data_IF_509923459763
#
_entry.id   IF_509923459763
#
_cell.length_a   1.000
_cell.length_b   1.000
_cell.length_c   1.000
_cell.angle_alpha   90.00
_cell.angle_beta   90.00
_cell.angle_gamma   90.00
#
_symmetry.space_group_name_H-M   'P 1'
#
loop_
_entity.id
_entity.type
_entity.pdbx_description
1 polymer ?
#
# COMPACT_ATOMS: atom_id res chain seq x y z
N UNK A 1 11.95 -41.21 -8.70
CA UNK A 1 12.12 -40.19 -9.22
C UNK A 1 12.49 -38.88 -8.40
N UNK A 2 11.50 -38.36 -7.49
CA UNK A 2 11.49 -37.84 -6.09
C UNK A 2 12.28 -37.79 -5.09
N UNK A 3 12.64 -38.84 -5.12
CA UNK A 3 13.65 -38.95 -3.81
C UNK A 3 15.42 -38.70 -4.75
N UNK A 4 15.26 -38.75 -5.95
CA UNK A 4 16.64 -38.21 -7.03
C UNK A 4 16.44 -37.14 -6.60
N UNK A 5 15.78 -36.46 -6.68
CA UNK A 5 16.03 -34.75 -6.69
C UNK A 5 15.71 -34.33 -5.37
N UNK A 6 15.51 -34.71 -4.36
CA UNK A 6 16.31 -34.50 -3.00
C UNK A 6 17.44 -35.06 -2.75
N UNK A 7 18.36 -36.18 -2.86
CA UNK A 7 19.41 -36.24 -3.57
C UNK A 7 20.42 -35.59 -3.87
N UNK A 8 19.97 -34.87 -4.96
CA UNK A 8 20.80 -33.91 -5.82
C UNK A 8 20.29 -32.72 -4.70
N UNK A 9 19.71 -32.60 -4.35
CA UNK A 9 19.58 -30.87 -3.39
C UNK A 9 20.66 -31.30 -2.03
N UNK A 10 20.71 -32.37 -1.49
CA UNK A 10 21.67 -32.51 -0.41
C UNK A 10 23.22 -32.30 -0.86
N UNK A 11 23.65 -32.74 -1.76
CA UNK A 11 24.62 -33.34 -2.13
C UNK A 11 25.75 -31.81 -2.18
N UNK A 12 24.89 -30.80 -2.79
CA UNK A 12 25.98 -29.19 -2.94
C UNK A 12 24.77 -28.35 -2.45
N UNK A 13 24.69 -27.97 -0.94
CA UNK A 13 23.78 -27.21 -0.23
C UNK A 13 23.82 -25.89 -0.12
N UNK A 14 25.10 -25.47 -0.36
CA UNK A 14 25.39 -23.95 -0.75
C UNK A 14 24.77 -23.49 -2.15
N UNK A 15 24.76 -24.25 -2.82
CA UNK A 15 24.41 -23.84 -4.37
C UNK A 15 22.91 -23.83 -4.50
N UNK A 16 22.13 -24.41 -3.97
CA UNK A 16 20.62 -24.59 -4.08
C UNK A 16 20.46 -23.80 -2.71
N UNK A 17 21.37 -23.49 -2.05
CA UNK A 17 20.14 -22.36 -1.42
C UNK A 17 20.33 -20.71 -2.14
N UNK A 18 21.68 -20.77 -2.91
CA UNK A 18 21.92 -19.51 -4.04
C UNK A 18 20.98 -19.28 -4.53
N UNK A 19 19.94 -20.29 -5.07
CA UNK A 19 19.24 -20.55 -5.93
C UNK A 19 17.78 -20.34 -5.65
N UNK A 20 17.44 -21.01 -4.27
CA UNK A 20 16.51 -20.83 -3.23
C UNK A 20 16.42 -19.17 -3.23
N UNK A 21 17.62 -18.77 -2.92
CA UNK A 21 17.53 -17.03 -2.04
C UNK A 21 17.31 -16.22 -3.14
N UNK A 22 17.83 -16.35 -4.27
CA UNK A 22 17.58 -15.71 -6.02
C UNK A 22 16.10 -16.06 -6.31
N UNK A 23 15.22 -16.94 -5.84
CA UNK A 23 13.51 -17.44 -6.67
C UNK A 23 13.25 -16.45 -5.17
N UNK A 24 13.36 -16.20 -3.77
CA UNK A 24 13.14 -16.07 -2.56
C UNK A 24 12.84 -14.24 -2.60
N UNK A 25 13.68 -13.94 -3.12
CA UNK A 25 14.27 -12.13 -3.14
C UNK A 25 13.15 -12.22 -4.18
N UNK A 26 12.94 -12.55 -5.35
CA UNK A 26 12.04 -12.23 -6.33
C UNK A 26 10.50 -12.26 -5.72
N UNK A 27 10.30 -12.96 -4.62
CA UNK A 27 9.25 -13.06 -4.57
C UNK A 27 8.74 -12.44 -3.36
N UNK A 28 9.48 -11.67 -2.80
CA UNK A 28 9.89 -10.83 -1.65
C UNK A 28 9.66 -9.75 -2.55
N UNK A 29 10.34 -9.18 -3.48
CA UNK A 29 9.93 -7.86 -3.99
C UNK A 29 8.40 -8.10 -3.95
N UNK A 30 8.05 -8.57 -5.11
CA UNK A 30 6.72 -8.67 -5.65
C UNK A 30 5.81 -8.44 -4.33
N UNK A 31 5.78 -9.73 -3.24
CA UNK A 31 4.77 -9.17 -1.80
C UNK A 31 5.10 -8.38 -0.88
N UNK A 32 6.13 -7.75 -0.73
CA UNK A 32 6.53 -6.89 -0.04
C UNK A 32 5.53 -5.42 -1.36
N UNK A 33 5.86 -5.23 -2.25
CA UNK A 33 5.57 -4.15 -3.24
C UNK A 33 4.04 -3.81 -3.16
N UNK A 34 3.53 -5.09 -3.69
CA UNK A 34 1.64 -4.91 -3.96
C UNK A 34 1.21 -5.36 -2.38
N UNK A 35 1.79 -5.88 -1.01
CA UNK A 35 1.20 -5.56 0.05
C UNK A 35 1.28 -4.57 0.25
N UNK A 36 2.23 -3.55 0.59
CA UNK A 36 2.65 -2.21 0.76
C UNK A 36 1.33 -1.53 -0.17
N UNK A 37 1.25 -1.11 -1.72
CA UNK A 37 0.37 -0.33 -2.10
C UNK A 37 -1.47 -1.15 -2.08
N UNK A 38 -1.53 -2.00 -1.74
CA UNK A 38 -2.91 -2.66 -1.20
C UNK A 38 -3.13 -2.23 0.03
N UNK A 39 -2.27 -2.08 0.86
CA UNK A 39 -2.27 -2.00 2.53
C UNK A 39 -2.79 -0.53 2.53
N UNK A 40 -1.85 0.71 1.50
CA UNK A 40 -2.00 1.63 1.78
C UNK A 40 -3.39 2.35 1.04
N UNK A 41 -3.67 1.72 0.17
CA UNK A 41 -4.91 2.03 -0.50
C UNK A 41 -5.99 1.91 0.01
N UNK A 42 -6.12 0.61 0.90
CA UNK A 42 -7.30 -0.33 2.16
C UNK A 42 -7.39 0.68 2.77
N UNK A 43 -6.42 1.42 3.78
CA UNK A 43 -6.31 2.37 4.74
C UNK A 43 -6.60 3.37 3.93
N UNK A 44 -6.21 4.14 2.85
CA UNK A 44 -6.67 5.55 2.22
C UNK A 44 -8.30 5.34 2.31
N UNK A 45 -8.70 4.04 1.67
CA UNK A 45 -10.36 3.67 1.09
C UNK A 45 -10.64 3.69 2.81
N UNK A 46 -10.44 2.99 4.20
CA UNK A 46 -10.75 3.32 5.31
C UNK A 46 -11.04 4.75 5.96
N UNK A 47 -10.08 5.79 5.58
CA UNK A 47 -10.09 6.52 6.03
C UNK A 47 -11.19 7.77 5.27
N UNK A 48 -11.28 7.13 4.15
CA UNK A 48 -12.13 7.78 3.04
C UNK A 48 -13.89 7.84 3.57
N UNK A 49 -13.81 6.27 3.87
CA UNK A 49 -14.92 6.12 4.42
C UNK A 49 -15.58 6.71 5.37
N UNK A 50 -14.54 7.07 6.71
CA UNK A 50 -14.91 8.08 7.89
C UNK A 50 -15.94 9.31 7.51
N UNK A 51 -15.50 9.88 6.27
CA UNK A 51 -16.11 10.62 5.65
C UNK A 51 -17.56 10.51 5.47
N UNK A 52 -18.57 11.02 6.16
CA UNK A 52 -20.48 10.28 5.77
C UNK A 52 -21.06 11.57 5.07
N UNK A 53 -20.08 12.73 4.45
CA UNK A 53 -20.97 13.87 3.77
C UNK A 53 -20.66 13.25 2.27
N UNK A 54 -21.86 13.18 1.32
CA UNK A 54 -21.78 12.76 0.15
C UNK A 54 -21.34 13.75 -0.96
N UNK A 55 -21.29 14.74 -0.57
CA UNK A 55 -20.77 16.03 -1.42
C UNK A 55 -19.17 17.00 -1.00
N UNK A 56 -18.57 16.65 -1.50
CA UNK A 56 -17.48 17.75 -1.28
C UNK A 56 -17.08 18.80 -2.53
N UNK A 57 -17.12 20.24 -1.70
CA UNK A 57 -16.89 21.57 -2.49
C UNK A 57 -15.73 21.97 -1.80
N UNK A 58 -15.25 22.19 -2.89
CA UNK A 58 -13.56 22.64 -3.67
C UNK A 58 -13.46 24.34 -4.27
N UNK A 59 -12.31 24.47 -4.60
CA UNK A 59 -11.98 25.15 -5.42
C UNK A 59 -10.87 24.49 -6.01
N UNK A 60 -10.85 24.75 -7.53
CA UNK A 60 -9.42 24.41 -8.08
C UNK A 60 -7.99 24.81 -7.68
N UNK A 61 -7.56 23.79 -7.22
CA UNK A 61 -6.17 23.77 -6.71
C UNK A 61 -6.33 23.52 -4.58
N UNK A 62 -7.38 23.92 -4.06
CA UNK A 62 -7.40 23.43 -2.72
C UNK A 62 -7.10 22.21 -2.34
N UNK A 63 -6.96 21.14 -2.92
CA UNK A 63 -6.02 20.21 -2.37
C UNK A 63 -5.75 19.42 -3.28
N UNK A 64 -3.95 19.14 -2.66
CA UNK A 64 -3.42 18.01 -3.39
C UNK A 64 -3.31 17.04 -2.35
N UNK A 65 -2.18 16.43 -3.14
CA UNK A 65 -1.52 14.93 -2.56
C UNK A 65 -1.39 15.20 -1.46
N UNK A 66 0.17 15.76 -1.13
CA UNK A 66 0.46 16.34 -0.09
C UNK A 66 0.75 17.62 0.58
N UNK A 67 -0.18 18.46 -0.20
CA UNK A 67 -0.50 20.11 0.34
C UNK A 67 -1.93 20.20 0.32
N UNK A 68 -2.55 21.65 0.88
CA UNK A 68 -3.54 22.39 0.72
C UNK A 68 -3.49 23.71 0.59
N UNK A 69 -4.65 24.46 0.05
CA UNK A 69 -4.66 25.44 -0.18
C UNK A 69 -6.18 26.35 0.49
N UNK A 70 -6.17 26.89 1.53
CA UNK A 70 -7.24 27.86 2.46
C UNK A 70 -7.87 28.36 1.06
N UNK A 71 -8.15 28.53 0.14
CA UNK A 71 -8.67 29.08 -0.87
C UNK A 71 -10.28 29.52 -0.78
N UNK A 72 -10.52 28.41 0.17
CA UNK A 72 -12.65 28.41 -0.46
C UNK A 72 -12.91 29.52 0.43
N UNK A 73 -14.02 30.80 0.47
CA UNK A 73 -14.69 31.14 1.47
C UNK A 73 -15.82 30.48 2.81
N UNK A 74 -15.58 30.88 3.71
CA UNK A 74 -16.50 30.23 4.33
C UNK A 74 -17.82 30.65 4.61
N UNK A 75 -18.04 31.92 4.16
CA UNK A 75 -20.07 32.32 3.42
C UNK A 75 -20.10 31.20 2.27
N UNK A 76 -19.53 30.63 1.97
CA UNK A 76 -20.33 29.72 0.51
C UNK A 76 -21.03 28.72 1.50
N UNK A 77 -20.65 28.50 3.14
CA UNK A 77 -21.28 27.66 4.17
C UNK A 77 -22.88 27.88 3.68
N UNK A 78 -23.51 29.21 4.14
CA UNK A 78 -24.95 29.54 4.57
C UNK A 78 -25.52 29.76 2.79
N UNK A 79 -24.66 29.79 2.03
CA UNK A 79 -25.08 29.32 0.62
C UNK A 79 -25.59 28.03 -0.33
N UNK A 80 -24.44 27.38 0.32
CA UNK A 80 -25.09 25.89 0.09
C UNK A 80 -26.02 25.31 0.87
N UNK A 81 -26.24 25.62 2.07
CA UNK A 81 -27.59 25.06 2.92
C UNK A 81 -28.79 25.67 2.83
N UNK A 82 -28.59 27.16 1.93
CA UNK A 82 -30.03 27.27 1.10
C UNK A 82 -30.03 26.78 0.15
N UNK A 83 -29.58 26.00 -0.44
CA UNK A 83 -29.90 24.63 -1.23
C UNK A 83 -30.67 23.56 -1.55
N UNK A 84 -31.57 23.57 -2.31
CA UNK A 84 -32.43 21.92 -1.78
C UNK A 84 -31.81 20.88 -1.53
N UNK A 85 -32.10 19.84 -1.18
CA UNK A 85 -31.73 18.89 -0.61
C UNK A 85 -30.57 18.86 0.39
N UNK A 86 -29.59 20.13 0.61
CA UNK A 86 -28.61 20.33 1.84
C UNK A 86 -29.16 20.27 2.96
N UNK A 87 -28.91 19.25 3.81
CA UNK A 87 -29.24 19.45 5.69
C UNK A 87 -28.28 19.97 6.05
N UNK A 88 -26.65 19.79 6.32
CA UNK A 88 -25.85 20.63 6.83
C UNK A 88 -24.49 20.68 5.91
N UNK A 89 -23.56 21.78 6.33
CA UNK A 89 -22.49 22.25 5.84
C UNK A 89 -21.49 22.90 6.78
N UNK A 90 -20.40 22.06 6.75
CA UNK A 90 -18.95 21.91 7.61
C UNK A 90 -17.98 22.46 6.73
N UNK A 91 -16.89 23.79 7.06
CA UNK A 91 -16.11 23.90 6.68
C UNK A 91 -14.87 23.42 7.33
N UNK A 92 -14.02 23.35 6.40
CA UNK A 92 -13.47 22.23 6.89
C UNK A 92 -11.78 22.81 6.57
N UNK A 93 -10.34 23.08 7.09
CA UNK A 93 -8.94 23.49 6.88
C UNK A 93 -8.11 22.30 7.15
N UNK A 94 -7.76 21.72 6.09
CA UNK A 94 -6.77 20.73 5.98
C UNK A 94 -5.64 21.27 5.49
N UNK A 95 -4.07 21.00 6.74
CA UNK A 95 -3.00 21.49 6.89
C UNK A 95 -2.21 20.02 6.88
N UNK A 96 -1.27 19.97 5.77
CA UNK A 96 0.09 18.97 6.05
C UNK A 96 1.14 19.25 5.72
N UNK A 97 1.84 19.38 7.54
CA UNK A 97 2.75 19.66 7.36
C UNK A 97 4.23 18.39 7.43
N UNK A 98 5.24 19.08 7.13
CA UNK A 98 6.50 17.53 7.07
C UNK A 98 6.63 17.92 8.81
N UNK A 99 6.88 16.35 9.29
CA UNK A 99 7.12 16.44 10.63
C UNK A 99 7.85 15.51 10.94
N UNK A 100 9.26 16.04 11.29
CA UNK A 100 10.47 14.76 11.03
C UNK A 100 9.92 13.50 12.66
N UNK A 101 9.15 14.24 13.46
CA UNK A 101 8.78 12.51 14.65
C UNK A 101 7.72 12.14 14.22
N UNK A 102 6.76 12.71 13.42
CA UNK A 102 5.61 11.54 12.89
C UNK A 102 6.40 10.69 11.77
N UNK A 103 5.91 9.17 11.87
CA UNK A 103 6.31 7.72 11.63
C UNK A 103 6.40 8.16 9.62
N UNK A 104 5.37 8.93 9.01
CA UNK A 104 5.77 9.06 7.97
C UNK A 104 6.34 10.31 7.04
N UNK A 105 6.75 11.24 7.97
CA UNK A 105 7.56 12.37 7.84
C UNK A 105 6.33 13.59 7.57
N UNK A 106 5.07 13.22 7.99
CA UNK A 106 4.19 14.02 7.20
C UNK A 106 2.95 13.88 8.42
N UNK A 107 2.54 15.04 8.61
CA UNK A 107 1.22 15.32 9.87
C UNK A 107 0.46 15.93 9.28
N UNK A 108 -0.98 15.29 9.40
CA UNK A 108 -1.92 16.47 9.47
C UNK A 108 -2.75 16.36 10.65
N UNK A 109 -3.07 18.01 9.95
CA UNK A 109 -3.51 18.77 10.92
C UNK A 109 -5.25 19.43 10.41
N UNK A 110 -5.86 19.13 11.30
CA UNK A 110 -7.67 19.62 10.67
C UNK A 110 -8.19 20.63 11.67
N UNK A 111 -8.70 21.70 11.23
CA UNK A 111 -9.12 22.97 11.97
C UNK A 111 -10.44 22.77 11.02
N UNK A 112 -11.92 22.90 12.28
CA UNK A 112 -12.85 22.65 11.70
C UNK A 112 -13.72 22.82 13.32
N UNK A 113 -15.20 22.90 12.89
CA UNK A 113 -15.63 22.93 14.39
C UNK A 113 -16.22 21.74 14.52
N UNK A 114 -16.48 21.01 15.92
CA UNK A 114 -16.44 19.86 16.22
C UNK A 114 -17.79 19.50 16.54
N UNK A 115 -19.06 20.06 17.01
CA UNK A 115 -20.64 19.82 17.02
C UNK A 115 -20.27 19.35 15.51
N UNK A 116 -20.54 20.19 14.65
CA UNK A 116 -21.70 20.11 13.29
C UNK A 116 -20.81 18.71 12.19
N UNK A 117 -19.17 18.43 12.62
CA UNK A 117 -18.50 17.69 12.06
C UNK A 117 -18.52 16.48 12.56
N UNK A 118 -18.52 16.44 13.76
CA UNK A 118 -18.86 15.19 14.44
C UNK A 118 -19.99 14.41 14.06
N UNK A 119 -21.24 15.07 14.03
CA UNK A 119 -22.69 14.15 14.06
C UNK A 119 -22.69 13.97 12.72
N UNK A 120 -22.20 15.16 11.37
CA UNK A 120 -22.14 14.56 10.17
C UNK A 120 -21.00 13.38 9.65
N UNK A 121 -20.27 13.15 10.46
CA UNK A 121 -19.52 11.66 10.36
C UNK A 121 -19.17 10.44 11.48
N UNK A 122 -20.41 10.47 11.91
CA UNK A 122 -20.67 9.99 13.54
C UNK A 122 -19.39 9.71 14.28
N UNK A 123 -18.39 10.52 14.30
CA UNK A 123 -17.29 10.40 15.09
C UNK A 123 -17.98 10.94 16.58
N UNK A 124 -17.11 9.76 17.26
CA UNK A 124 -17.44 10.08 18.71
C UNK A 124 -16.03 10.24 19.69
N UNK A 125 -15.79 11.06 20.97
CA UNK A 125 -14.75 11.35 21.60
C UNK A 125 -15.30 9.85 22.62
N UNK A 126 -13.95 9.33 22.66
CA UNK A 126 -14.39 7.60 23.59
C UNK A 126 -13.73 8.29 25.07
N UNK A 127 -12.71 9.10 24.94
CA UNK A 127 -12.33 9.52 26.48
C UNK A 127 -12.07 11.39 26.38
N UNK A 128 -12.45 11.69 27.54
CA UNK A 128 -12.43 13.65 27.36
C UNK A 128 -13.57 14.33 27.06
N UNK A 129 -13.03 15.35 26.34
CA UNK A 129 -13.97 16.00 25.78
C UNK A 129 -13.63 16.73 24.75
N UNK A 130 -14.70 17.67 23.73
CA UNK A 130 -14.17 18.38 22.26
C UNK A 130 -13.65 19.57 23.05
N UNK A 131 -12.73 20.19 21.80
CA UNK A 131 -11.84 21.36 22.12
C UNK A 131 -12.96 22.69 22.38
N UNK A 132 -13.07 23.48 23.60
CA UNK A 132 -13.70 24.82 23.72
C UNK A 132 -13.02 25.54 23.68
N UNK A 133 -11.31 25.40 23.76
CA UNK A 133 -10.54 26.62 23.83
C UNK A 133 -9.72 26.43 22.61
N UNK A 134 -9.54 27.63 21.76
CA UNK A 134 -8.39 27.81 21.03
C UNK A 134 -6.67 26.97 21.19
N UNK A 135 -6.12 26.77 22.31
CA UNK A 135 -5.11 25.79 22.61
C UNK A 135 -5.67 24.78 23.05
N UNK A 136 -6.64 23.86 22.33
CA UNK A 136 -6.79 22.77 23.09
C UNK A 136 -6.97 21.71 21.63
N UNK A 137 -6.58 20.80 21.80
CA UNK A 137 -6.59 19.77 20.26
C UNK A 137 -7.23 18.39 20.89
N UNK A 138 -7.95 17.78 20.09
CA UNK A 138 -8.66 16.36 20.16
C UNK A 138 -7.42 15.40 18.67
N UNK A 139 -7.01 14.18 19.66
CA UNK A 139 -6.16 13.29 18.89
C UNK A 139 -6.73 12.10 18.66
N UNK A 140 -6.51 11.45 17.74
CA UNK A 140 -7.10 10.21 17.20
C UNK A 140 -6.35 9.39 18.23
N UNK A 141 -7.00 8.29 18.53
CA UNK A 141 -6.41 7.21 19.53
C UNK A 141 -5.14 6.50 18.79
N UNK A 142 -5.09 6.21 17.60
CA UNK A 142 -3.55 5.67 17.04
C UNK A 142 -2.63 6.99 17.21
N UNK A 143 -2.63 8.44 17.08
CA UNK A 143 -2.15 9.31 17.32
C UNK A 143 -1.06 9.13 19.07
N UNK A 144 -1.99 8.66 20.07
CA UNK A 144 -1.75 8.18 21.45
C UNK A 144 -0.86 7.81 21.55
N UNK A 145 -1.11 6.28 20.95
CA UNK A 145 -0.05 5.62 20.98
C UNK A 145 1.25 5.11 20.49
N UNK A 146 0.98 5.85 19.10
CA UNK A 146 2.12 6.46 18.59
C UNK A 146 3.08 7.05 18.77
N UNK A 147 3.04 8.02 20.00
CA UNK A 147 3.68 8.94 20.75
C UNK A 147 3.48 9.11 22.35
N UNK A 148 3.07 8.00 22.47
CA UNK A 148 2.99 7.21 23.49
C UNK A 148 2.27 8.93 24.31
N UNK A 149 1.78 9.66 24.10
CA UNK A 149 1.01 10.38 24.79
C UNK A 149 -0.01 10.23 25.47
N UNK A 150 -0.58 10.91 26.86
CA UNK A 150 -1.51 10.81 27.37
C UNK A 150 -2.41 11.94 27.87
N UNK A 151 -4.03 11.78 28.03
CA UNK A 151 -5.00 12.57 27.64
C UNK A 151 -4.52 13.53 28.95
N UNK A 152 -4.86 15.13 29.01
CA UNK A 152 -3.95 15.76 29.10
C UNK A 152 -2.84 16.71 29.10
N UNK A 153 -1.91 15.46 28.34
CA UNK A 153 -0.69 16.24 28.02
C UNK A 153 -0.71 17.44 27.21
N UNK A 154 0.45 17.71 26.40
CA UNK A 154 0.38 18.79 25.25
C UNK A 154 1.28 18.31 23.84
N UNK A 155 0.89 18.56 23.11
CA UNK A 155 1.44 18.12 21.38
C UNK A 155 1.94 19.55 21.24
N UNK A 156 3.28 20.06 20.43
CA UNK A 156 3.29 20.86 20.23
C UNK A 156 3.08 21.47 18.47
N UNK A 157 2.53 22.28 18.04
CA UNK A 157 1.95 22.50 16.39
C UNK A 157 2.10 23.95 16.09
N UNK A 158 3.10 24.21 14.96
CA UNK A 158 3.21 25.40 14.83
C UNK A 158 4.20 25.98 15.60
N UNK A 159 4.57 25.41 16.21
CA UNK A 159 5.59 25.69 17.77
C UNK A 159 5.28 26.17 18.69
N UNK A 160 4.09 26.58 18.67
CA UNK A 160 3.14 26.40 20.34
C UNK A 160 2.58 24.97 20.91
N UNK A 161 2.16 25.15 21.93
CA UNK A 161 1.89 24.07 23.21
C UNK A 161 0.30 23.46 23.49
N UNK A 162 -0.28 22.63 22.39
CA UNK A 162 -1.39 22.63 23.11
C UNK A 162 -2.15 21.23 23.08
N UNK A 163 -3.02 21.66 24.47
CA UNK A 163 -3.48 20.50 25.31
C UNK A 163 -4.52 19.47 24.60
N UNK A 164 -4.19 18.03 24.65
CA UNK A 164 -4.94 17.14 24.54
C UNK A 164 -5.75 16.80 25.69
N UNK A 165 -7.31 17.24 24.99
CA UNK A 165 -8.77 17.32 26.07
C UNK A 165 -9.41 15.89 25.55
N UNK A 166 -9.15 15.32 24.65
CA UNK A 166 -10.21 14.45 24.11
C UNK A 166 -9.13 13.18 23.52
N UNK A 167 -10.03 12.26 23.14
CA UNK A 167 -9.45 11.29 22.19
C UNK A 167 -10.87 10.37 21.17
N UNK A 168 -11.19 10.33 19.70
CA UNK A 168 -11.87 10.30 19.25
C UNK A 168 -11.71 9.17 18.35
N UNK A 169 -12.72 8.68 17.90
CA UNK A 169 -12.83 7.35 17.11
C UNK A 169 -14.13 7.64 16.77
N UNK A 170 -14.06 6.59 15.52
CA UNK A 170 -13.28 6.12 14.55
C UNK A 170 -11.26 6.49 14.57
N UNK A 171 -10.13 5.76 14.53
CA UNK A 171 -9.01 6.27 14.07
C UNK A 171 -9.34 6.58 12.38
N UNK A 172 -8.66 8.26 12.29
CA UNK A 172 -8.89 8.39 10.54
C UNK A 172 -7.04 8.75 10.41
N UNK A 173 -6.47 8.09 10.78
CA UNK A 173 -4.74 7.79 10.81
C UNK A 173 -4.06 9.08 11.15
N UNK A 174 -3.71 9.08 12.74
CA UNK A 174 -3.23 10.07 13.23
C UNK A 174 -2.74 11.04 13.21
N UNK A 175 -4.65 11.57 12.98
CA UNK A 175 -5.23 13.27 12.62
C UNK A 175 -5.14 14.22 14.33
N UNK A 176 -4.77 15.25 14.40
CA UNK A 176 -5.16 16.22 15.36
C UNK A 176 -5.52 17.43 14.75
N UNK A 177 -6.99 17.39 15.31
CA UNK A 177 -8.04 18.27 15.25
C UNK A 177 -8.23 19.52 16.30
N UNK A 178 -8.17 21.05 15.76
CA UNK A 178 -8.51 22.22 15.95
C UNK A 178 -9.46 22.64 15.62
N UNK A 179 -10.43 23.88 16.53
CA UNK A 179 -10.99 24.75 15.91
C UNK A 179 -10.31 25.50 14.55
N UNK A 180 -11.87 25.39 14.00
CA UNK A 180 -11.44 26.33 12.77
C UNK A 180 -11.22 27.88 12.85
N UNK A 181 -11.36 28.65 14.31
CA UNK A 181 -10.84 30.02 13.70
C UNK A 181 -9.16 29.58 14.62
N UNK A 182 -9.08 29.02 15.11
CA UNK A 182 -7.41 29.13 15.40
C UNK A 182 -6.97 28.88 14.19
N UNK A 183 -6.76 27.66 13.16
CA UNK A 183 -6.05 27.28 12.05
C UNK A 183 -6.76 28.17 11.18
N UNK A 184 -7.59 29.70 11.11
CA UNK A 184 -7.73 30.43 10.65
C UNK A 184 -6.26 31.62 10.73
N UNK A 185 -6.39 31.78 12.06
CA UNK A 185 -5.47 32.73 12.68
C UNK A 185 -4.11 32.50 12.40
N UNK A 186 -3.92 30.68 12.53
CA UNK A 186 -2.58 30.33 12.15
C UNK A 186 -2.27 30.52 10.69
N UNK A 187 -2.95 30.41 9.94
CA UNK A 187 -2.63 30.22 8.56
C UNK A 187 -2.79 31.41 7.81
N UNK A 188 -3.38 32.67 8.84
CA UNK A 188 -3.49 34.21 8.29
C UNK A 188 -4.53 34.28 7.07
N UNK A 189 -5.29 33.01 7.08
CA UNK A 189 -6.80 32.62 6.68
C UNK A 189 -8.35 32.81 6.67
N UNK A 190 -8.32 34.10 7.10
CA UNK A 190 -9.55 35.02 7.69
C UNK A 190 -10.65 34.21 6.19
N UNK A 191 -11.80 33.83 7.55
CA UNK A 191 -12.93 33.35 6.37
C UNK A 191 -12.79 32.78 5.66
N UNK A 192 -11.73 32.09 5.40
CA UNK A 192 -11.59 30.69 4.39
C UNK A 192 -10.96 29.58 5.14
N UNK A 193 -11.31 28.44 4.20
CA UNK A 193 -11.19 26.95 4.88
C UNK A 193 -10.49 26.21 3.75
N UNK A 194 -10.14 25.16 3.19
CA UNK A 194 -10.03 24.38 2.32
C UNK A 194 -10.72 23.51 1.45
N UNK A 195 -12.10 23.33 2.27
CA UNK A 195 -13.08 22.74 1.58
C UNK A 195 -14.34 22.52 2.30
N UNK A 196 -15.53 23.07 1.86
CA UNK A 196 -16.82 22.24 2.73
C UNK A 196 -17.61 21.36 2.61
N UNK A 197 -17.53 20.33 3.84
CA UNK A 197 -18.37 19.35 3.69
C UNK A 197 -19.90 19.60 3.51
N UNK A 198 -21.25 18.82 2.75
CA UNK A 198 -21.84 18.91 2.24
C UNK A 198 -22.87 17.32 2.53
N UNK A 199 -23.80 17.36 4.03
CA UNK A 199 -24.36 16.73 3.85
C UNK A 199 -25.57 16.63 3.26
N UNK A 200 -26.56 15.45 2.38
CA UNK A 200 -27.35 15.60 2.10
C UNK A 200 -28.56 15.18 3.02
N UNK A 201 -30.22 15.55 2.58
CA UNK A 201 -31.18 15.18 3.41
C UNK A 201 -31.24 13.73 2.55
N UNK A 202 -32.04 12.91 4.01
CA UNK A 202 -32.13 11.32 3.26
C UNK A 202 -32.82 11.42 2.02
N UNK A 203 -32.54 10.25 0.93
CA UNK A 203 -33.63 10.39 0.07
C UNK A 203 -33.17 11.31 -1.32
N UNK A 204 -32.15 12.48 -0.70
CA UNK A 204 -32.01 13.16 -1.85
C UNK A 204 -30.57 12.05 -2.92
N UNK A 205 -30.98 12.45 -3.98
CA UNK A 205 -29.67 12.12 -4.69
C UNK A 205 -28.59 12.52 -4.97
N UNK A 206 -27.59 12.20 -4.92
CA UNK A 206 -25.98 13.49 -4.49
C UNK A 206 -25.72 13.69 -5.82
N UNK A 207 -25.97 13.37 -6.96
CA UNK A 207 -25.70 13.61 -8.31
C UNK A 207 -26.63 14.76 -8.98
N UNK A 208 -27.69 14.29 -8.17
CA UNK A 208 -28.90 16.07 -8.45
C UNK A 208 -28.24 16.96 -7.75
N UNK A 209 -27.99 16.72 -6.52
CA UNK A 209 -28.11 18.05 -5.67
C UNK A 209 -26.36 18.24 -5.85
N UNK A 210 -25.40 17.86 -6.46
CA UNK A 210 -24.04 18.06 -6.85
C UNK A 210 -23.96 18.97 -8.47
N UNK A 211 -25.13 18.84 -9.22
CA UNK A 211 -26.05 19.42 -10.31
C UNK A 211 -26.15 20.85 -9.89
N UNK A 212 -27.24 21.02 -8.97
CA UNK A 212 -27.72 22.37 -8.65
C UNK A 212 -26.89 23.24 -7.75
N UNK A 213 -25.69 22.52 -7.09
CA UNK A 213 -24.64 23.26 -6.41
C UNK A 213 -23.50 23.53 -7.46
N UNK A 214 -23.34 23.07 -8.34
CA UNK A 214 -22.94 23.45 -9.48
C UNK A 214 -23.32 24.88 -10.64
N UNK A 215 -24.57 24.39 -10.85
CA UNK A 215 -25.54 25.59 -11.05
C UNK A 215 -25.59 26.72 -10.36
N UNK A 216 -25.91 26.77 -9.19
CA UNK A 216 -25.89 27.95 -8.16
C UNK A 216 -24.35 29.09 -7.73
N UNK A 217 -23.58 27.95 -7.69
CA UNK A 217 -22.34 28.17 -7.78
C UNK A 217 -21.04 27.71 -8.72
N UNK A 218 -21.06 28.58 -9.64
CA UNK A 218 -20.28 28.21 -11.07
C UNK A 218 -18.97 28.63 -10.67
N UNK A 219 -17.79 27.70 -11.12
CA UNK A 219 -16.50 28.37 -10.75
C UNK A 219 -15.98 27.67 -9.81
N UNK A 220 -16.50 26.71 -9.58
CA UNK A 220 -16.09 25.82 -7.85
C UNK A 220 -15.79 24.40 -8.48
N UNK A 221 -15.45 23.56 -7.38
CA UNK A 221 -15.31 22.29 -8.16
C UNK A 221 -15.86 21.20 -7.21
N UNK A 222 -17.34 20.38 -7.49
CA UNK A 222 -18.08 19.80 -6.70
C UNK A 222 -17.78 18.27 -7.06
N UNK A 223 -17.63 17.41 -5.95
CA UNK A 223 -17.25 16.36 -5.95
C UNK A 223 -18.10 15.56 -5.76
N UNK A 224 -18.30 14.43 -5.41
CA UNK A 224 -19.06 12.76 -4.72
C UNK A 224 -18.22 12.57 -4.16
N UNK A 225 -18.25 12.48 -2.34
CA UNK A 225 -17.34 11.94 -1.99
C UNK A 225 -16.60 10.30 -2.30
N UNK A 226 -18.15 9.97 -2.82
CA UNK A 226 -17.42 8.35 -2.69
C UNK A 226 -16.94 8.59 -4.17
N UNK A 227 -16.80 9.43 -4.92
CA UNK A 227 -15.78 9.09 -6.18
C UNK A 227 -14.21 9.81 -5.80
N UNK A 228 -14.16 10.29 -4.93
CA UNK A 228 -13.21 10.53 -4.21
C UNK A 228 -12.25 9.35 -3.62
N UNK A 229 -13.48 8.21 -2.86
CA UNK A 229 -12.76 7.05 -2.30
C UNK A 229 -12.55 5.89 -3.27
N UNK A 230 -12.91 5.61 -4.13
CA UNK A 230 -12.73 5.34 -5.52
C UNK A 230 -11.59 5.70 -6.41
N UNK A 231 -11.72 6.78 -6.72
CA UNK A 231 -9.99 7.55 -7.69
C UNK A 231 -9.50 7.67 -6.91
N UNK A 232 -9.07 7.09 -5.33
CA UNK A 232 -7.47 6.78 -4.53
C UNK A 232 -6.80 6.18 -5.09
N UNK A 233 -7.38 4.37 -5.91
CA UNK A 233 -6.55 4.03 -6.28
C UNK A 233 -6.27 4.03 -8.12
N UNK A 234 -6.89 4.92 -8.61
CA UNK A 234 -6.46 5.41 -9.76
C UNK A 234 -5.81 6.92 -10.24
N UNK A 235 -5.88 7.75 -8.92
CA UNK A 235 -5.16 9.30 -8.54
C UNK A 235 -3.71 8.75 -8.15
N UNK A 236 -3.15 7.65 -8.27
CA UNK A 236 -1.76 7.41 -8.86
C UNK A 236 -1.68 6.48 -9.92
N UNK A 237 -1.58 7.80 -11.01
CA UNK A 237 -1.62 6.74 -12.46
C UNK A 237 -0.08 6.34 -13.05
N UNK A 238 0.08 5.25 -13.22
CA UNK A 238 0.92 4.61 -13.18
C UNK A 238 1.14 3.33 -12.31
N UNK A 239 0.02 3.26 -11.18
CA UNK A 239 0.72 2.80 -10.05
C UNK A 239 0.15 1.76 -10.50
N UNK A 240 -0.63 0.60 -11.46
CA UNK A 240 -0.68 -0.52 -11.40
C UNK A 240 -0.17 -1.05 -12.46
N UNK A 241 0.37 -0.21 -13.20
CA UNK A 241 1.89 -0.01 -14.70
C UNK A 241 2.89 -0.27 -13.84
N UNK A 242 3.28 0.22 -12.80
CA UNK A 242 4.75 0.05 -11.82
C UNK A 242 4.74 -1.42 -11.29
N UNK A 243 3.50 -1.35 -10.60
CA UNK A 243 3.48 -3.21 -9.69
C UNK A 243 3.29 -3.85 -10.49
N UNK A 244 2.63 -3.80 -12.14
CA UNK A 244 3.30 -4.86 -12.95
C UNK A 244 4.70 -4.55 -13.44
N UNK A 245 5.19 -3.47 -13.51
CA UNK A 245 6.88 -3.57 -14.10
C UNK A 245 7.31 -4.06 -13.22
N UNK A 246 7.37 -4.11 -11.15
CA UNK A 246 8.28 -4.73 -10.47
C UNK A 246 7.94 -6.21 -10.55
N UNK A 247 6.40 -6.17 -10.72
CA UNK A 247 6.07 -8.28 -10.80
C UNK A 247 7.04 -8.61 -12.34
N UNK A 248 7.08 -8.16 -13.27
CA UNK A 248 7.86 -8.30 -14.26
C UNK A 248 9.32 -8.49 -14.07
N UNK A 249 10.12 -7.26 -13.74
CA UNK A 249 11.03 -7.33 -12.60
C UNK A 249 11.54 -8.71 -11.73
N UNK A 250 10.68 -9.12 -10.82
CA UNK A 250 10.57 -10.17 -10.03
C UNK A 250 10.32 -11.33 -10.94
N UNK A 251 9.90 -11.49 -11.52
CA UNK A 251 9.97 -12.71 -12.59
C UNK A 251 11.27 -12.80 -13.08
N UNK A 252 11.86 -11.39 -13.75
CA UNK A 252 12.84 -11.85 -14.57
C UNK A 252 14.12 -12.40 -13.16
N UNK A 253 14.05 -11.40 -13.01
CA UNK A 253 15.12 -11.93 -11.38
C UNK A 253 14.93 -13.18 -11.17
N UNK A 254 13.44 -14.18 -10.88
CA UNK A 254 13.87 -15.01 -10.39
C UNK A 254 14.66 -16.18 -11.48
N UNK A 255 14.28 -16.24 -12.94
CA UNK A 255 14.29 -16.80 -14.06
C UNK A 255 15.37 -16.81 -14.18
N UNK A 256 16.54 -15.41 -14.54
CA UNK A 256 17.78 -15.24 -14.08
C UNK A 256 18.82 -16.38 -13.27
N UNK A 257 18.22 -15.93 -12.05
CA UNK A 257 19.08 -16.92 -10.36
C UNK A 257 19.14 -18.17 -11.03
N UNK A 258 17.85 -19.00 -11.70
CA UNK A 258 17.44 -20.25 -11.68
C UNK A 258 18.37 -20.60 -12.95
N UNK A 259 18.43 -19.43 -13.64
CA UNK A 259 19.01 -20.23 -15.29
C UNK A 259 20.71 -20.59 -15.19
N UNK A 260 21.25 -19.23 -14.13
CA UNK A 260 22.53 -19.50 -13.91
C UNK A 260 22.99 -20.44 -12.93
N UNK A 261 22.06 -20.86 -12.27
CA UNK A 261 22.23 -21.78 -11.26
C UNK A 261 21.85 -23.15 -12.08
N UNK A 262 20.79 -23.51 -12.66
CA UNK A 262 21.10 -24.55 -13.29
C UNK A 262 22.14 -25.12 -14.37
N UNK A 263 22.34 -24.16 -15.22
CA UNK A 263 23.46 -24.14 -16.25
C UNK A 263 24.76 -24.57 -15.52
N UNK A 264 25.26 -23.57 -15.04
CA UNK A 264 26.17 -23.95 -13.47
C UNK A 264 26.81 -25.34 -13.23
N UNK A 265 25.16 -25.85 -12.65
CA UNK A 265 25.13 -27.49 -11.92
C UNK A 265 25.31 -28.08 -13.27
N UNK A 266 24.68 -28.00 -14.14
CA UNK A 266 24.85 -29.10 -15.50
C UNK A 266 26.08 -29.15 -15.96
N UNK A 267 26.36 -27.96 -16.06
CA UNK A 267 28.04 -28.42 -16.55
C UNK A 267 29.47 -28.64 -15.28
N UNK A 268 28.88 -28.73 -14.57
CA UNK A 268 29.67 -29.44 -13.48
C UNK A 268 29.49 -30.86 -13.16
N UNK A 269 28.11 -31.49 -13.51
CA UNK A 269 27.47 -32.79 -13.33
C UNK A 269 27.32 -33.31 -14.92
N UNK A 270 28.38 -32.69 -16.17
CA UNK A 270 28.39 -33.54 -17.19
C UNK A 270 28.70 -34.66 -17.13
N UNK A 271 29.73 -35.45 -16.88
CA UNK A 271 30.02 -36.72 -16.39
C UNK A 271 28.86 -37.58 -16.03
N UNK A 272 27.86 -37.12 -15.18
CA UNK A 272 26.79 -37.83 -14.54
C UNK A 272 26.24 -38.10 -15.57
N UNK A 273 25.43 -36.94 -16.33
CA UNK A 273 24.67 -37.19 -17.31
C UNK A 273 24.79 -38.59 -18.19
N UNK A 274 26.63 -37.86 -19.08
CA UNK A 274 26.41 -38.63 -19.56
C UNK A 274 26.37 -40.26 -19.36
N UNK A 275 27.07 -40.45 -18.25
CA UNK A 275 26.75 -41.77 -17.75
C UNK A 275 25.26 -42.50 -17.97
N UNK A 276 24.76 -41.56 -17.43
CA UNK A 276 23.00 -41.78 -17.04
C UNK A 276 22.53 -42.15 -18.85
N UNK A 277 23.03 -41.29 -20.11
CA UNK A 277 22.85 -41.63 -21.20
C UNK A 277 23.33 -43.01 -21.82
N UNK A 278 24.37 -42.94 -21.32
CA UNK A 278 25.44 -44.07 -21.80
C UNK A 278 24.06 -45.80 -21.25
N UNK A 279 23.71 -45.09 -20.29
CA UNK A 279 23.01 -46.34 -19.71
C UNK A 279 21.62 -46.38 -20.04
N UNK A 280 21.03 -45.78 -21.45
CA UNK A 280 20.19 -45.36 -21.74
C UNK A 280 18.55 -44.35 -21.73
N UNK A 281 19.50 -43.48 -20.76
CA UNK A 281 18.47 -42.56 -20.44
C UNK A 281 18.07 -41.65 -21.54
N UNK A 282 16.46 -41.71 -22.17
CA UNK A 282 16.15 -41.06 -22.72
C UNK A 282 16.11 -39.15 -22.85
N UNK A 283 15.87 -38.24 -23.66
CA UNK A 283 16.11 -36.39 -23.15
C UNK A 283 14.84 -36.09 -23.19
N UNK A 284 13.98 -36.59 -22.88
CA UNK A 284 12.76 -36.53 -21.99
C UNK A 284 12.58 -36.78 -20.49
N UNK A 285 13.51 -38.17 -20.37
CA UNK A 285 13.58 -38.31 -18.42
C UNK A 285 14.61 -36.91 -18.28
N UNK A 286 15.60 -36.97 -19.13
CA UNK A 286 16.73 -35.98 -18.26
C UNK A 286 16.03 -34.44 -18.24
N UNK A 287 15.14 -33.76 -19.35
CA UNK A 287 14.79 -32.41 -19.21
C UNK A 287 13.85 -32.69 -17.75
N UNK A 288 12.77 -33.60 -17.72
CA UNK A 288 11.96 -34.15 -16.48
C UNK A 288 12.92 -33.87 -15.35
N UNK A 289 13.87 -34.78 -14.67
CA UNK A 289 14.63 -34.78 -13.83
C UNK A 289 14.86 -33.39 -13.21
N UNK A 290 15.34 -32.39 -14.52
CA UNK A 290 16.32 -31.33 -14.20
C UNK A 290 15.05 -29.88 -13.88
N UNK A 291 14.21 -30.14 -14.64
CA UNK A 291 12.26 -28.99 -14.28
C UNK A 291 12.36 -29.66 -13.06
N UNK A 292 12.21 -30.84 -12.58
CA UNK A 292 12.07 -30.80 -11.22
C UNK A 292 12.47 -30.94 -10.13
N UNK A 293 14.15 -30.53 -10.24
CA UNK A 293 14.85 -29.78 -9.55
C UNK A 293 14.38 -28.31 -9.61
N UNK A 294 14.51 -27.86 -10.83
CA UNK A 294 14.21 -26.51 -10.71
C UNK A 294 12.62 -26.19 -9.93
N UNK A 295 11.88 -27.10 -10.11
CA UNK A 295 10.54 -27.06 -9.18
C UNK A 295 10.40 -26.96 -7.90
N UNK A 296 11.41 -27.95 -7.54
CA UNK A 296 11.44 -28.05 -6.29
C UNK A 296 12.19 -26.51 -5.56
N UNK A 297 13.61 -26.47 -6.32
CA UNK A 297 13.82 -24.93 -5.91
C UNK A 297 13.21 -23.29 -5.62
N UNK A 298 12.19 -23.76 -6.68
CA UNK A 298 10.95 -22.65 -7.32
C UNK A 298 10.12 -23.18 -5.84
N UNK A 299 9.68 -23.88 -5.55
CA UNK A 299 8.31 -24.47 -4.02
C UNK A 299 9.23 -23.47 -3.45
N UNK A 300 10.35 -24.12 -2.45
CA UNK A 300 11.30 -23.67 -1.71
C UNK A 300 12.00 -22.55 -1.29
N UNK A 301 12.07 -21.52 -2.65
CA UNK A 301 11.82 -20.39 -3.08
C UNK A 301 10.33 -19.63 -2.45
N UNK A 302 9.71 -19.94 -2.56
CA UNK A 302 8.42 -19.24 -2.81
C UNK A 302 8.17 -19.20 -0.86
N UNK A 303 8.55 -20.70 -0.58
CA UNK A 303 8.35 -20.81 0.69
C UNK A 303 9.21 -19.91 1.78
N UNK A 304 9.85 -20.00 1.65
CA UNK A 304 11.13 -19.09 2.51
C UNK A 304 10.65 -17.35 1.62
N UNK A 305 10.36 -17.38 0.49
CA UNK A 305 9.95 -15.59 0.05
C UNK A 305 9.32 -15.51 0.67
N UNK A 306 7.95 -15.99 1.02
CA UNK A 306 6.91 -15.49 1.48
C UNK A 306 6.66 -15.58 2.54
N UNK A 307 6.93 -16.42 3.59
CA UNK A 307 7.58 -16.45 5.14
C UNK A 307 8.46 -15.29 5.29
N UNK A 308 9.64 -14.75 4.56
CA UNK A 308 10.00 -13.83 5.21
C UNK A 308 9.63 -12.26 4.35
N UNK A 309 9.09 -12.47 3.36
CA UNK A 309 7.91 -11.09 3.22
C UNK A 309 6.82 -11.08 4.22
N UNK A 310 6.63 -11.85 4.92
CA UNK A 310 5.02 -11.86 5.98
C UNK A 310 6.15 -11.20 7.55
N UNK A 311 7.44 -11.77 7.62
CA UNK A 311 8.01 -11.17 8.37
C UNK A 311 8.72 -9.75 8.31
N UNK A 312 9.16 -9.84 7.84
CA UNK A 312 9.27 -8.20 6.58
C UNK A 312 8.39 -7.45 6.96
N UNK A 313 7.05 -7.75 6.25
CA UNK A 313 6.36 -6.72 6.43
C UNK A 313 5.69 -6.09 8.26
N UNK A 314 5.54 -7.73 9.27
CA UNK A 314 5.13 -6.96 10.15
C UNK A 314 6.43 -6.26 10.99
N UNK A 315 7.52 -6.38 10.78
CA UNK A 315 9.01 -5.76 11.18
C UNK A 315 8.89 -4.36 10.73
N UNK A 316 8.20 -4.28 9.57
CA UNK A 316 8.08 -2.81 8.87
C UNK A 316 7.09 -2.28 9.46
N UNK A 317 5.81 -3.14 9.63
CA UNK A 317 4.22 -2.44 10.23
C UNK A 317 4.82 -1.93 11.17
N UNK A 318 5.31 -3.24 12.15
CA UNK A 318 5.69 -2.34 13.67
C UNK A 318 6.83 -0.93 13.83
N UNK A 319 7.93 -1.10 12.95
CA UNK A 319 8.51 0.03 13.28
C UNK A 319 7.80 1.30 12.38
N UNK A 320 7.39 1.07 11.32
CA UNK A 320 7.18 2.63 10.30
C UNK A 320 5.71 2.59 10.19
N UNK A 321 4.40 1.63 11.04
CA UNK A 321 3.28 1.83 10.41
C UNK A 321 2.82 2.05 9.52
N UNK A 322 3.78 1.50 8.44
CA UNK A 322 3.23 0.98 6.87
C UNK A 322 1.71 -0.13 6.97
N UNK A 323 1.08 0.20 6.49
CA UNK A 323 -0.46 -0.54 6.21
C UNK A 323 0.38 -1.68 5.22
N UNK A 324 0.29 -2.90 5.66
CA UNK A 324 0.40 -4.29 4.38
C UNK A 324 -0.77 -4.77 4.15
N UNK A 325 -1.04 -5.29 3.39
CA UNK A 325 -2.49 -6.25 3.21
C UNK A 325 -2.13 -6.69 1.88
N UNK A 326 -2.10 -8.61 2.47
CA UNK A 326 -1.79 -9.32 1.86
C UNK A 326 -3.19 -10.10 0.72
N UNK A 327 -2.96 -9.49 -0.33
CA UNK A 327 -4.45 -9.67 -1.21
C UNK A 327 -4.16 -11.55 -1.53
N UNK A 328 -5.17 -12.40 -1.56
CA UNK A 328 -4.75 -13.76 -1.68
C UNK A 328 -4.40 -13.89 -3.45
N UNK A 329 -5.44 -12.85 -4.22
CA UNK A 329 -4.99 -12.57 -5.41
C UNK A 329 -3.42 -12.26 -5.93
N UNK A 330 -2.54 -11.41 -5.39
CA UNK A 330 -1.49 -11.12 -5.89
C UNK A 330 -0.50 -12.30 -4.79
N UNK A 331 -0.68 -12.57 -4.15
CA UNK A 331 -0.38 -13.91 -3.75
C UNK A 331 0.16 -15.15 -4.11
N UNK A 332 -1.06 -15.48 -4.86
CA UNK A 332 -1.12 -16.31 -5.93
C UNK A 332 -0.19 -15.98 -7.07
N UNK A 333 -0.48 -14.65 -7.45
CA UNK A 333 0.45 -14.19 -8.85
C UNK A 333 1.43 -14.32 -8.99
N UNK A 334 2.44 -13.80 -7.54
CA UNK A 334 3.73 -14.01 -7.07
C UNK A 334 4.41 -15.34 -7.01
N UNK A 335 2.77 -16.19 -6.84
CA UNK A 335 3.37 -17.89 -6.36
C UNK A 335 3.48 -18.26 -7.69
N UNK A 336 2.51 -18.15 -8.43
CA UNK A 336 2.46 -18.71 -10.01
C UNK A 336 3.38 -18.33 -10.93
N UNK A 337 4.10 -17.10 -10.71
CA UNK A 337 4.94 -16.12 -11.45
C UNK A 337 6.72 -16.87 -11.47
N UNK A 338 6.64 -16.97 -9.66
CA UNK A 338 8.13 -17.53 -9.12
C UNK A 338 8.35 -18.47 -9.53
N UNK A 339 7.08 -19.67 -9.87
CA UNK A 339 7.04 -21.05 -10.00
C UNK A 339 7.28 -21.54 -12.21
N UNK A 340 6.73 -20.16 -12.21
CA UNK A 340 6.67 -19.81 -13.96
C UNK A 340 8.05 -19.94 -14.18
N UNK A 341 8.95 -18.72 -13.53
CA UNK A 341 10.12 -18.00 -13.94
C UNK A 341 11.27 -19.62 -13.41
N UNK A 342 10.80 -20.06 -12.68
CA UNK A 342 11.63 -21.02 -12.07
C UNK A 342 11.98 -22.57 -13.09
N UNK A 343 11.22 -22.82 -13.84
CA UNK A 343 10.55 -23.87 -14.98
C UNK A 343 11.33 -23.15 -16.35
N UNK A 344 10.98 -21.64 -16.42
CA UNK A 344 11.70 -21.17 -17.82
C UNK A 344 13.11 -21.01 -17.82
N UNK A 345 13.29 -20.45 -16.91
CA UNK A 345 15.34 -20.63 -16.23
C UNK A 345 15.51 -21.54 -16.57
N UNK A 346 15.16 -22.73 -16.11
CA UNK A 346 15.44 -24.72 -16.46
C UNK A 346 15.71 -25.23 -17.89
N UNK A 347 14.94 -24.32 -18.49
CA UNK A 347 14.20 -25.19 -19.64
C UNK A 347 15.75 -25.09 -20.77
N UNK A 348 16.06 -24.08 -20.79
CA UNK A 348 17.66 -23.85 -21.49
C UNK A 348 18.71 -25.09 -21.05
N UNK A 349 19.22 -24.56 -19.81
CA UNK A 349 20.15 -25.87 -19.61
C UNK A 349 19.81 -27.09 -19.42
N UNK A 350 18.42 -27.23 -19.30
CA UNK A 350 17.61 -28.95 -19.02
C UNK A 350 17.65 -29.89 -20.64
N UNK A 351 17.43 -28.54 -21.81
CA UNK A 351 17.35 -28.85 -23.19
C UNK A 351 18.88 -29.48 -23.68
N UNK A 352 19.96 -28.33 -23.31
CA UNK A 352 21.00 -28.32 -23.28
C UNK A 352 21.90 -29.84 -22.72
N UNK A 353 21.32 -29.56 -21.26
CA UNK A 353 21.86 -31.23 -20.56
C UNK A 353 21.17 -32.32 -21.72
N UNK A 354 20.18 -32.71 -22.11
CA UNK A 354 19.67 -33.68 -22.80
C UNK A 354 20.61 -34.14 -24.01
N UNK A 355 21.47 -33.31 -24.43
CA UNK A 355 21.65 -32.91 -25.96
C UNK A 355 23.18 -33.73 -26.23
N UNK A 356 23.92 -33.46 -24.83
CA UNK A 356 25.34 -34.17 -24.23
C UNK A 356 25.51 -35.40 -24.81
N UNK A 357 26.67 -35.33 -25.49
CA UNK A 357 27.24 -36.82 -26.03
C UNK A 357 27.91 -37.28 -25.31
N UNK A 358 27.18 -38.87 -24.97
CA UNK A 358 28.25 -39.71 -24.09
C UNK A 358 29.74 -40.05 -24.32
N UNK A 359 29.97 -40.37 -25.51
CA UNK A 359 30.97 -40.50 -26.34
C UNK A 359 32.07 -39.11 -25.88
N UNK A 360 31.46 -38.07 -26.14
CA UNK A 360 32.56 -36.79 -26.09
C UNK A 360 32.90 -36.73 -24.60
N UNK A 361 31.98 -37.26 -23.89
CA UNK A 361 31.88 -36.74 -22.26
C UNK A 361 32.89 -37.64 -21.65
N UNK A 362 33.19 -39.13 -22.53
CA UNK A 362 34.09 -39.98 -21.62
C UNK A 362 35.24 -40.02 -22.27
N UNK A 363 35.41 -39.27 -23.77
CA UNK A 363 36.98 -39.06 -23.97
C UNK A 363 37.52 -38.24 -23.52
N UNK A 364 36.95 -36.69 -23.07
CA UNK A 364 37.83 -35.43 -22.87
C UNK A 364 37.75 -35.05 -21.93
N UNK A 365 37.31 -35.83 -21.05
CA UNK A 365 37.26 -35.95 -19.52
C UNK A 365 37.99 -36.89 -18.56
#
# INVERSE_FOLDING_TARGET
MVDLILANLRTRPFRTLISVVGVALGVVLVMLFTGLAKGMTDDMAKRAANWKAEILFTRPGSMGLTSSNANVSTLYQDRLQAIEGVETTVPVIRYITANADARWGIEQIDGLEWGPFSEMNEISIIEGRAPQANDEVVVDERHLRDKGLTLGGSTEIFGDKFKIVGIFAPPSGSRIKLTLAEMQERLQAKDMCTYILVKLKDGADPAVVASRINEALPGNKVNLTRDLVIDAQERVPGLNTFLNVLVGLGAFVSTIFVLLSMYTTITERRKEIGILKSLGASKPFIIRVIEGEALMIGVLGVLIGSLVSIAAAYGIEAAYELPFTFSPGWVATAIVIALAGSLIGALYPAWRASDIDPVEVMVNE
#
